data_IF_623409599182
#
_entry.id   IF_623409599182
#
_cell.length_a   1.000
_cell.length_b   1.000
_cell.length_c   1.000
_cell.angle_alpha   90.00
_cell.angle_beta   90.00
_cell.angle_gamma   90.00
#
_symmetry.space_group_name_H-M   'P 1'
#
loop_
_entity.id
_entity.type
_entity.pdbx_description
1 polymer ?
#
# COMPACT_ATOMS: atom_id res chain seq x y z
N UNK A 1 -18.89 -1.39 7.35
CA UNK A 1 -18.33 -0.40 6.50
C UNK A 1 -19.00 -1.00 5.14
N UNK A 2 -19.20 -0.06 4.08
CA UNK A 2 -19.16 -0.32 2.66
C UNK A 2 -18.51 -0.76 2.38
N UNK A 3 -17.85 -1.58 0.71
CA UNK A 3 -17.16 -2.00 0.22
C UNK A 3 -16.90 -1.11 -1.01
N UNK A 4 -15.76 -0.82 -2.09
CA UNK A 4 -15.75 -0.03 -3.26
C UNK A 4 -15.72 1.39 -2.86
N UNK A 5 -15.47 1.60 -1.43
CA UNK A 5 -15.58 3.04 -1.29
C UNK A 5 -14.03 3.28 -0.38
N UNK A 6 -13.73 4.76 -0.74
CA UNK A 6 -12.68 5.55 -0.31
C UNK A 6 -13.11 6.23 1.18
N UNK A 7 -12.53 6.66 2.46
CA UNK A 7 -13.34 7.28 3.35
C UNK A 7 -12.13 8.08 3.85
N UNK A 8 -12.61 9.22 4.13
CA UNK A 8 -11.86 10.72 4.46
C UNK A 8 -11.54 10.48 6.33
N UNK A 9 -11.00 9.50 6.38
CA UNK A 9 -10.44 9.70 7.42
C UNK A 9 -9.22 9.19 8.14
N UNK A 10 -9.37 9.36 9.84
CA UNK A 10 -7.76 8.46 10.47
C UNK A 10 -8.68 7.09 10.45
N UNK A 11 -7.51 6.27 9.68
CA UNK A 11 -7.28 5.26 9.46
C UNK A 11 -7.79 4.06 10.73
N UNK A 12 -7.12 4.42 11.87
CA UNK A 12 -7.29 3.55 13.33
C UNK A 12 -9.02 3.79 13.37
N UNK A 13 -9.56 5.05 13.58
CA UNK A 13 -10.67 5.46 13.59
C UNK A 13 -11.53 4.41 12.52
N UNK A 14 -11.52 4.70 11.20
CA UNK A 14 -12.43 3.85 10.19
C UNK A 14 -12.36 2.51 10.34
N UNK A 15 -10.84 1.69 10.93
CA UNK A 15 -10.81 0.28 10.79
C UNK A 15 -11.93 -0.51 12.02
N UNK A 16 -12.14 0.34 13.34
CA UNK A 16 -12.86 0.02 14.37
C UNK A 16 -14.31 -0.63 13.47
N UNK A 17 -14.85 -0.02 12.51
CA UNK A 17 -15.80 -0.21 12.22
C UNK A 17 -16.02 -1.28 10.56
N UNK A 18 -14.95 -2.05 10.21
CA UNK A 18 -14.10 -3.64 9.34
C UNK A 18 -14.41 -4.40 10.19
N UNK A 19 -15.23 -5.36 10.05
CA UNK A 19 -15.38 -6.58 10.54
C UNK A 19 -14.11 -7.41 10.79
N UNK A 20 -14.42 -8.10 12.19
CA UNK A 20 -13.33 -9.03 12.32
C UNK A 20 -13.18 -10.18 11.42
N UNK A 21 -11.96 -10.68 10.64
CA UNK A 21 -12.21 -11.64 9.87
C UNK A 21 -12.75 -11.44 8.07
N UNK A 22 -12.60 -10.12 8.21
CA UNK A 22 -13.14 -10.11 6.58
C UNK A 22 -12.44 -9.42 5.57
N UNK A 23 -11.29 -9.04 5.80
CA UNK A 23 -10.24 -8.61 4.49
C UNK A 23 -9.68 -9.59 4.17
N UNK A 24 -9.39 -9.96 2.70
CA UNK A 24 -8.95 -11.06 1.91
C UNK A 24 -7.15 -10.37 1.82
N UNK A 25 -6.74 -9.39 1.63
CA UNK A 25 -5.07 -8.84 1.44
C UNK A 25 -5.22 -7.48 1.98
N UNK A 26 -4.59 -7.05 2.75
CA UNK A 26 -3.84 -5.71 3.01
C UNK A 26 -2.67 -5.22 2.24
N UNK A 27 -2.79 -3.92 1.61
CA UNK A 27 -1.88 -3.38 0.83
C UNK A 27 -1.39 -2.53 1.31
N UNK A 28 -0.41 -1.45 1.72
CA UNK A 28 -0.30 -0.23 2.32
C UNK A 28 1.00 -0.12 2.36
N UNK A 29 1.04 1.80 2.19
CA UNK A 29 2.23 2.53 1.72
C UNK A 29 2.13 3.74 2.89
N UNK A 30 2.26 3.53 4.15
CA UNK A 30 2.10 4.42 4.97
C UNK A 30 3.25 5.42 4.26
N UNK A 31 3.39 6.75 5.26
CA UNK A 31 4.51 8.09 5.02
C UNK A 31 5.50 7.31 5.75
N UNK A 32 7.15 7.52 4.85
CA UNK A 32 7.95 7.04 5.53
C UNK A 32 8.72 8.63 5.87
N UNK A 33 8.39 8.07 7.47
CA UNK A 33 8.66 9.48 8.52
C UNK A 33 10.31 10.02 8.67
N UNK A 34 11.13 9.03 7.45
CA UNK A 34 12.18 9.04 7.49
C UNK A 34 12.76 10.18 6.44
N UNK A 35 14.00 11.08 6.19
CA UNK A 35 14.67 12.06 5.33
C UNK A 35 13.31 13.02 5.10
N UNK A 36 13.79 13.58 3.87
CA UNK A 36 13.01 14.98 4.02
C UNK A 36 11.84 15.00 3.63
N UNK A 37 10.62 15.44 4.91
CA UNK A 37 9.16 15.23 4.51
C UNK A 37 9.09 16.53 3.28
N UNK A 38 7.72 16.12 3.16
CA UNK A 38 6.76 17.12 2.12
C UNK A 38 7.02 18.27 2.58
N UNK A 39 7.14 18.80 3.73
CA UNK A 39 7.63 20.63 4.69
C UNK A 39 8.84 20.80 4.20
N UNK A 40 9.87 19.63 3.69
CA UNK A 40 11.11 20.24 3.74
C UNK A 40 11.74 19.89 4.69
N UNK A 41 11.57 19.47 6.18
CA UNK A 41 11.80 19.07 7.37
C UNK A 41 12.28 17.78 7.70
N UNK A 42 13.81 17.39 8.16
CA UNK A 42 14.67 15.93 8.13
C UNK A 42 13.73 15.40 9.25
N UNK A 43 12.92 14.27 9.19
CA UNK A 43 12.34 12.95 9.82
C UNK A 43 13.56 12.46 10.32
N UNK A 44 13.81 12.08 11.22
CA UNK A 44 14.46 11.42 12.30
C UNK A 44 14.13 10.03 13.00
N UNK A 45 14.63 9.20 13.18
CA UNK A 45 14.33 7.95 13.65
C UNK A 45 14.01 8.55 14.94
N UNK A 46 13.73 9.37 15.87
CA UNK A 46 13.10 9.23 17.40
C UNK A 46 11.29 9.53 17.03
N UNK A 47 11.37 10.43 15.50
CA UNK A 47 10.22 10.76 15.22
C UNK A 47 9.39 9.32 14.43
N UNK A 48 9.99 8.55 14.19
CA UNK A 48 9.64 6.89 14.00
C UNK A 48 9.09 6.29 15.84
N UNK A 49 10.14 6.66 16.59
CA UNK A 49 10.25 5.60 17.71
C UNK A 49 8.67 6.15 18.65
N UNK A 50 8.74 7.44 18.09
CA UNK A 50 7.43 7.94 18.60
C UNK A 50 5.77 7.58 18.20
N UNK A 51 6.29 7.14 17.04
CA UNK A 51 5.19 6.41 16.15
C UNK A 51 4.95 4.96 16.90
N UNK A 52 5.64 4.97 17.24
CA UNK A 52 5.81 3.04 17.94
C UNK A 52 4.53 2.62 18.03
N UNK A 53 3.19 3.40 19.57
CA UNK A 53 2.09 3.17 19.68
C UNK A 53 1.22 3.22 18.39
N UNK A 54 1.04 4.32 17.56
CA UNK A 54 0.69 4.08 16.47
C UNK A 54 0.52 2.70 15.42
N UNK A 55 1.64 2.43 15.29
CA UNK A 55 1.89 1.09 14.53
C UNK A 55 1.59 0.04 15.13
N UNK A 56 1.91 -0.19 16.66
CA UNK A 56 1.65 -1.06 17.24
C UNK A 56 0.04 -1.04 17.05
N UNK A 57 -1.01 -0.61 16.96
CA UNK A 57 -1.94 -0.44 17.20
C UNK A 57 -2.56 -0.79 15.51
N UNK A 58 -1.95 0.06 14.86
CA UNK A 58 -2.37 -0.99 13.13
C UNK A 58 -2.03 -1.97 12.82
N UNK A 59 -1.33 -2.83 13.65
CA UNK A 59 -1.11 -3.96 13.35
C UNK A 59 -2.10 -4.88 14.04
N UNK A 60 -2.32 -4.70 15.02
CA UNK A 60 -3.27 -5.19 16.21
C UNK A 60 -4.51 -4.99 14.81
N UNK A 61 -4.76 -4.38 14.88
CA UNK A 61 -6.23 -3.85 13.88
C UNK A 61 -6.39 -4.49 12.63
N UNK A 62 -4.61 -4.49 11.97
CA UNK A 62 -4.37 -5.95 10.60
C UNK A 62 -4.75 -7.42 11.11
N UNK A 63 -4.45 -7.67 12.54
CA UNK A 63 -4.47 -8.97 12.50
C UNK A 63 -6.51 -9.25 12.75
N UNK A 64 -6.92 -8.56 13.20
CA UNK A 64 -8.08 -8.26 13.44
C UNK A 64 -8.92 -8.79 12.64
N UNK A 65 -8.54 -7.45 10.96
CA UNK A 65 -9.71 -7.81 10.00
C UNK A 65 -9.04 -8.86 9.07
N UNK A 66 -8.13 -9.03 9.22
CA UNK A 66 -7.51 -10.15 8.29
C UNK A 66 -8.33 -11.50 8.23
N UNK A 67 -8.62 -11.56 7.33
CA UNK A 67 -8.81 -13.47 7.35
C UNK A 67 -7.27 -14.06 7.79
N UNK A 68 -7.68 -15.41 8.35
CA UNK A 68 -6.57 -16.27 8.21
C UNK A 68 -5.84 -16.97 7.65
N UNK A 69 -6.21 -16.64 5.93
CA UNK A 69 -5.50 -16.97 5.19
C UNK A 69 -4.87 -15.37 4.10
N UNK A 70 -5.42 -14.42 4.45
CA UNK A 70 -4.78 -13.21 3.79
C UNK A 70 -3.95 -12.70 4.13
N UNK A 71 -3.21 -12.42 2.90
CA UNK A 71 -1.62 -11.73 2.14
C UNK A 71 -1.55 -10.07 3.02
N UNK A 72 -0.38 -9.51 3.52
CA UNK A 72 -0.10 -8.42 3.98
C UNK A 72 1.11 -7.98 3.51
N UNK A 73 1.06 -6.95 2.34
CA UNK A 73 1.99 -6.24 1.93
C UNK A 73 2.01 -4.94 2.64
N UNK A 74 2.89 -4.22 3.29
CA UNK A 74 3.39 -3.21 3.75
C UNK A 74 4.72 -2.56 3.45
N UNK A 75 4.54 -1.48 2.52
CA UNK A 75 5.97 -0.80 1.82
C UNK A 75 5.93 -0.22 2.62
N UNK A 76 7.75 0.13 2.57
CA UNK A 76 8.57 0.94 3.55
C UNK A 76 10.01 1.14 2.67
N UNK A 77 10.88 1.86 3.05
CA UNK A 77 12.34 1.77 2.61
C UNK A 77 13.41 1.28 3.80
N UNK A 78 14.08 1.18 3.60
CA UNK A 78 15.69 0.34 4.08
C UNK A 78 15.36 0.99 5.71
N UNK A 79 15.32 1.89 5.83
CA UNK A 79 15.38 2.84 7.23
C UNK A 79 14.24 2.42 7.86
N UNK A 80 13.13 2.50 7.45
CA UNK A 80 11.81 2.37 8.19
C UNK A 80 11.49 0.67 8.65
N UNK A 81 12.07 -0.28 7.65
CA UNK A 81 12.16 -1.91 7.66
C UNK A 81 12.50 -2.38 8.97
N UNK A 82 13.67 -2.13 8.89
CA UNK A 82 14.22 -1.80 10.52
C UNK A 82 13.34 -1.64 12.27
N UNK A 83 12.37 -0.72 11.87
CA UNK A 83 11.66 -0.60 12.92
C UNK A 83 10.54 -0.69 12.99
N UNK A 84 9.77 -1.19 11.99
CA UNK A 84 8.48 -1.83 11.64
C UNK A 84 8.65 -3.53 11.55
N UNK A 85 9.81 -4.01 11.11
CA UNK A 85 9.48 -5.57 11.35
C UNK A 85 9.65 -6.13 12.65
N UNK A 86 10.34 -5.60 13.79
CA UNK A 86 9.82 -6.23 15.35
C UNK A 86 8.60 -6.52 15.30
N UNK A 87 7.72 -5.14 14.96
CA UNK A 87 6.14 -5.17 15.38
C UNK A 87 5.28 -5.98 14.58
N UNK A 88 5.83 -5.61 13.39
CA UNK A 88 5.18 -6.55 12.41
C UNK A 88 5.03 -8.02 12.28
N UNK A 89 6.40 -8.22 12.48
CA UNK A 89 6.24 -9.87 13.20
C UNK A 89 5.69 -10.25 14.35
N UNK A 90 5.66 -9.73 15.38
CA UNK A 90 5.20 -9.40 16.70
C UNK A 90 3.52 -10.22 16.26
N UNK A 91 2.49 -8.95 16.01
CA UNK A 91 1.13 -9.31 15.35
C UNK A 91 0.64 -9.52 14.35
N UNK A 92 1.62 -9.69 13.09
CA UNK A 92 1.05 -10.64 12.23
C UNK A 92 1.58 -11.80 11.52
N UNK A 93 3.27 -11.65 12.45
CA UNK A 93 4.18 -12.95 11.69
C UNK A 93 4.68 -12.93 10.25
N UNK A 94 6.31 -12.47 10.24
CA UNK A 94 6.69 -11.70 8.73
C UNK A 94 6.91 -13.19 8.24
N UNK A 95 6.96 -13.49 6.87
CA UNK A 95 6.71 -14.24 5.91
C UNK A 95 8.18 -13.98 5.22
N UNK A 96 8.53 -13.32 4.44
CA UNK A 96 9.38 -12.79 4.00
C UNK A 96 9.50 -10.96 3.58
N UNK A 97 10.97 -10.63 3.33
CA UNK A 97 11.34 -9.47 2.43
C UNK A 97 11.09 -9.40 1.34
N UNK A 98 10.29 -8.39 0.57
CA UNK A 98 10.08 -8.76 -0.79
C UNK A 98 10.58 -7.12 -1.39
N UNK A 99 11.51 -6.97 -2.21
CA UNK A 99 12.34 -5.76 -3.06
C UNK A 99 11.07 -5.49 -4.52
N UNK A 100 10.82 -4.06 -4.26
CA UNK A 100 10.98 -3.53 -5.35
C UNK A 100 12.22 -2.87 -6.00
N UNK A 101 12.44 -3.11 -7.57
CA UNK A 101 13.65 -2.47 -8.22
C UNK A 101 12.78 -1.28 -9.17
N UNK A 102 13.03 -0.46 -8.55
CA UNK A 102 11.89 0.83 -9.40
C UNK A 102 12.99 1.03 -10.49
N UNK A 103 14.37 0.84 -10.48
CA UNK A 103 15.42 0.75 -12.14
C UNK A 103 16.08 2.05 -12.20
N UNK A 104 15.49 2.97 -11.40
CA UNK A 104 15.95 4.54 -11.51
C UNK A 104 15.79 4.90 -9.98
N UNK A 105 16.42 5.79 -9.86
CA UNK A 105 16.26 6.76 -8.42
C UNK A 105 17.23 8.04 -8.33
N UNK A 106 16.90 8.45 -7.82
CA UNK A 106 18.06 9.84 -6.94
C UNK A 106 19.16 9.17 -5.75
N UNK A 107 20.48 10.13 -6.28
CA UNK A 107 21.19 9.75 -4.59
C UNK A 107 22.63 9.44 -5.40
N UNK A 108 23.68 10.29 -4.78
CA UNK A 108 24.94 10.45 -4.97
C UNK A 108 25.92 9.03 -3.69
N UNK A 109 25.06 8.11 -3.01
CA UNK A 109 25.51 7.35 -1.87
C UNK A 109 24.95 6.00 -2.11
N UNK A 110 24.80 5.43 -3.68
CA UNK A 110 24.16 4.98 -3.95
C UNK A 110 22.61 5.15 -4.11
N UNK A 111 22.25 5.14 -5.20
CA UNK A 111 20.99 5.68 -5.95
C UNK A 111 19.51 4.56 -5.14
N UNK A 112 18.50 5.51 -4.80
CA UNK A 112 17.70 4.85 -3.91
C UNK A 112 16.56 4.06 -5.19
N UNK A 113 17.30 2.84 -5.66
CA UNK A 113 16.48 2.38 -7.15
C UNK A 113 15.75 1.23 -6.55
N UNK A 114 15.48 1.15 -5.14
CA UNK A 114 14.60 0.21 -3.81
C UNK A 114 13.73 0.56 -3.60
N UNK A 115 12.63 -0.10 -3.07
CA UNK A 115 11.54 -0.40 -1.95
C UNK A 115 11.49 -1.46 -1.28
N UNK A 116 11.36 -1.61 -0.09
CA UNK A 116 11.36 -2.67 0.57
C UNK A 116 9.56 -3.12 0.89
N UNK A 117 8.84 -4.16 1.50
CA UNK A 117 7.80 -4.89 1.35
C UNK A 117 8.43 -5.91 2.57
N UNK A 118 7.48 -5.54 3.74
CA UNK A 118 7.36 -6.24 4.82
C UNK A 118 5.64 -7.66 4.23
N UNK A 119 6.39 -8.66 4.32
CA UNK A 119 5.22 -9.34 3.98
C UNK A 119 4.73 -10.32 4.85
N UNK A 120 3.86 -10.68 5.00
CA UNK A 120 2.63 -11.07 5.55
C UNK A 120 2.05 -12.77 4.47
N UNK A 121 1.91 -13.94 4.40
CA UNK A 121 1.34 -15.10 3.70
C UNK A 121 0.05 -15.52 4.65
N UNK A 122 -0.77 -15.92 4.77
CA UNK A 122 -1.98 -16.22 5.73
C UNK A 122 -1.48 -17.68 5.20
N UNK A 123 -2.38 -18.44 6.26
CA UNK A 123 -2.32 -20.25 5.89
C UNK A 123 -2.81 -20.56 4.70
N UNK A 124 -2.46 -21.59 4.11
CA UNK A 124 -2.98 -21.85 3.12
C UNK A 124 -2.70 -21.52 1.46
N UNK A 125 -1.75 -20.42 1.36
CA UNK A 125 -1.72 -19.60 0.29
C UNK A 125 -0.63 -19.72 0.25
N UNK A 126 -0.35 -20.00 -1.53
CA UNK A 126 1.11 -20.27 -2.23
C UNK A 126 1.06 -19.47 -2.97
N UNK A 127 2.15 -18.63 -3.17
CA UNK A 127 3.05 -17.59 -4.21
C UNK A 127 3.99 -17.92 -4.82
N UNK A 128 4.01 -18.40 -5.99
CA UNK A 128 5.35 -18.99 -7.32
C UNK A 128 5.97 -18.09 -7.35
N UNK A 129 6.16 -16.69 -6.86
CA UNK A 129 6.76 -15.62 -7.25
C UNK A 129 8.32 -15.37 -6.58
N UNK A 130 9.08 -14.68 -7.13
CA UNK A 130 10.22 -14.42 -6.54
C UNK A 130 10.42 -12.89 -5.39
N UNK A 131 11.45 -13.38 -4.50
CA UNK A 131 11.40 -12.22 -3.64
C UNK A 131 11.37 -10.77 -4.02
N UNK A 132 12.30 -10.69 -5.16
CA UNK A 132 12.68 -9.63 -6.37
C UNK A 132 11.55 -8.72 -7.38
N UNK A 133 10.79 -8.14 -7.23
CA UNK A 133 10.74 -7.80 -8.03
C UNK A 133 11.33 -6.76 -9.27
N UNK A 134 11.82 -6.98 -10.38
CA UNK A 134 12.57 -6.02 -11.30
C UNK A 134 11.95 -5.51 -12.34
N UNK A 135 11.03 -5.93 -13.33
CA UNK A 135 10.07 -5.67 -14.01
C UNK A 135 8.96 -4.73 -14.34
N UNK A 136 9.07 -3.83 -13.01
CA UNK A 136 7.88 -2.79 -12.81
C UNK A 136 8.56 -1.58 -12.29
N UNK A 137 8.68 -0.48 -13.75
CA UNK A 137 9.33 0.57 -13.32
C UNK A 137 9.03 1.84 -12.43
N UNK A 138 9.23 2.45 -11.28
CA UNK A 138 8.81 3.51 -11.06
C UNK A 138 8.29 4.62 -11.83
N UNK A 139 7.46 5.14 -11.72
CA UNK A 139 7.50 7.04 -12.73
C UNK A 139 8.30 7.90 -12.36
N UNK A 140 9.25 7.64 -13.71
CA UNK A 140 10.52 8.81 -14.13
C UNK A 140 9.84 9.95 -13.17
N UNK A 141 11.33 9.98 -12.49
CA UNK A 141 11.65 11.94 -12.11
C UNK A 141 12.07 12.43 -12.89
N UNK A 142 10.82 13.49 -13.53
CA UNK A 142 10.74 14.25 -14.26
C UNK A 142 9.78 14.10 -15.64
N UNK A 143 9.00 12.89 -15.44
CA UNK A 143 7.91 12.81 -16.24
C UNK A 143 6.77 13.63 -16.67
N UNK A 144 7.19 14.56 -17.20
CA UNK A 144 5.84 15.54 -17.76
C UNK A 144 4.78 14.43 -18.28
N UNK A 145 3.81 15.48 -17.62
CA UNK A 145 2.62 15.20 -17.78
C UNK A 145 2.19 14.29 -19.64
N UNK A 146 2.18 13.11 -19.41
CA UNK A 146 1.55 12.59 -20.37
C UNK A 146 1.58 10.84 -20.40
N UNK A 147 0.52 10.48 -20.09
CA UNK A 147 0.18 9.05 -19.81
C UNK A 147 0.11 8.37 -18.86
N UNK A 148 -0.79 8.53 -17.70
CA UNK A 148 -0.92 7.83 -16.51
C UNK A 148 0.04 9.14 -15.59
N UNK A 149 -0.59 10.33 -15.73
CA UNK A 149 -0.49 11.07 -14.77
C UNK A 149 0.02 10.77 -13.51
N UNK A 150 1.26 11.25 -12.96
CA UNK A 150 1.92 11.30 -11.48
C UNK A 150 1.27 12.44 -10.86
N UNK A 151 -0.02 11.76 -9.70
CA UNK A 151 -1.34 12.84 -9.55
C UNK A 151 -0.67 13.51 -7.85
N UNK A 152 0.44 12.21 -7.37
CA UNK A 152 1.15 12.05 -6.55
C UNK A 152 2.63 12.00 -6.53
N UNK A 153 3.55 12.74 -5.79
CA UNK A 153 5.13 12.55 -5.37
C UNK A 153 5.67 11.39 -5.31
N UNK A 154 4.82 10.37 -4.92
CA UNK A 154 5.07 9.22 -4.22
C UNK A 154 3.99 8.13 -4.90
N UNK A 155 3.44 8.27 -6.03
CA UNK A 155 2.08 7.31 -6.24
C UNK A 155 3.22 6.14 -7.21
N UNK A 156 2.82 4.44 -6.76
CA UNK A 156 3.17 3.30 -6.98
C UNK A 156 2.07 3.21 -8.26
N UNK A 157 3.19 2.75 -8.89
CA UNK A 157 2.50 2.20 -10.14
C UNK A 157 1.38 1.11 -9.76
N UNK A 158 0.31 0.88 -10.86
CA UNK A 158 -1.03 0.32 -10.75
C UNK A 158 -0.78 -1.20 -10.96
N UNK A 159 0.45 -1.39 -11.94
CA UNK A 159 0.62 -2.74 -12.34
C UNK A 159 1.82 -3.58 -11.78
N UNK A 160 1.96 -2.54 -10.37
CA UNK A 160 2.83 -3.48 -8.82
C UNK A 160 2.02 -3.41 -8.20
N UNK A 161 0.84 -2.99 -8.46
CA UNK A 161 -0.25 -3.18 -6.95
C UNK A 161 -1.39 -4.38 -7.55
N UNK A 162 -1.41 -4.25 -8.32
CA UNK A 162 -2.31 -5.17 -9.26
C UNK A 162 -2.14 -6.83 -8.90
N UNK A 163 -0.41 -6.68 -9.71
CA UNK A 163 0.62 -7.57 -9.89
C UNK A 163 0.34 -8.70 -8.57
N UNK A 164 0.71 -7.87 -7.15
CA UNK A 164 0.71 -7.93 -5.94
C UNK A 164 -0.96 -8.79 -5.01
N UNK A 165 -1.69 -8.15 -6.04
CA UNK A 165 -3.17 -8.22 -5.27
C UNK A 165 -3.74 -10.01 -5.98
N UNK A 166 -3.43 -9.62 -7.95
CA UNK A 166 -3.13 -11.00 -8.47
C UNK A 166 -2.37 -12.10 -7.67
N UNK A 167 -1.35 -12.50 -7.36
CA UNK A 167 -0.87 -13.15 -6.87
C UNK A 167 -1.41 -13.54 -5.31
N UNK A 168 -1.99 -13.06 -5.15
CA UNK A 168 -2.83 -13.41 -3.27
C UNK A 168 -3.89 -13.20 -3.02
N UNK A 169 -4.74 -13.05 -3.94
CA UNK A 169 -6.42 -12.98 -4.34
C UNK A 169 -6.70 -13.65 -5.55
N UNK A 170 -8.24 -14.19 -4.91
CA UNK A 170 -9.03 -13.93 -6.51
C UNK A 170 -9.83 -12.84 -6.94
N UNK A 171 -10.70 -12.68 -8.20
CA UNK A 171 -11.72 -12.14 -8.20
C UNK A 171 -13.20 -11.92 -7.33
N UNK A 172 -13.70 -11.40 -6.68
CA UNK A 172 -14.46 -10.85 -5.24
C UNK A 172 -13.73 -10.63 -3.79
N UNK A 173 -12.41 -11.06 -4.38
CA UNK A 173 -12.01 -10.81 -2.54
C UNK A 173 -11.76 -9.35 -2.07
N UNK A 174 -11.93 -8.67 -0.99
CA UNK A 174 -11.83 -7.52 -0.05
C UNK A 174 -10.67 -7.28 -0.02
N UNK A 175 -9.83 -5.84 -0.50
CA UNK A 175 -8.76 -5.45 -0.34
C UNK A 175 -8.99 -4.08 0.77
N UNK A 176 -7.92 -4.29 1.53
CA UNK A 176 -7.79 -3.12 2.19
C UNK A 176 -6.59 -2.29 2.08
N UNK A 177 -6.52 -0.63 2.36
CA UNK A 177 -5.35 -0.01 2.01
C UNK A 177 -5.80 1.38 2.74
N UNK A 178 -5.24 1.27 4.35
CA UNK A 178 -5.15 2.20 5.14
C UNK A 178 -4.28 3.25 4.75
N UNK A 179 -3.79 3.42 3.73
CA UNK A 179 -2.88 4.78 3.26
C UNK A 179 -3.58 5.26 1.96
N UNK A 180 -4.82 5.13 1.20
CA UNK A 180 -4.96 5.22 0.14
C UNK A 180 -4.36 5.89 -1.32
N UNK A 181 -3.81 7.39 -0.39
CA UNK A 181 -3.46 8.06 -1.11
C UNK A 181 -3.71 8.47 -2.63
N UNK A 182 -3.29 8.59 -3.72
CA UNK A 182 -4.07 8.95 -5.26
C UNK A 182 -4.96 7.58 -5.65
N UNK A 183 -5.02 6.90 -4.44
CA UNK A 183 -6.44 5.90 -5.07
C UNK A 183 -5.83 4.65 -6.02
N UNK A 184 -4.27 4.22 -5.53
CA UNK A 184 -3.71 3.34 -6.91
C UNK A 184 -4.09 1.77 -6.59
N UNK A 185 -4.28 1.59 -5.03
CA UNK A 185 -5.11 0.64 -5.08
C UNK A 185 -6.33 0.10 -5.11
N UNK A 186 -7.44 1.49 -5.12
CA UNK A 186 -8.23 1.04 -5.73
C UNK A 186 -8.77 0.39 -6.80
N UNK A 187 -7.90 1.65 -7.92
CA UNK A 187 -7.68 1.38 -9.25
C UNK A 187 -7.24 0.17 -9.99
N UNK A 188 -6.02 -0.36 -9.04
CA UNK A 188 -5.55 -1.86 -8.83
C UNK A 188 -6.83 -2.97 -8.90
N UNK A 189 -7.31 -2.79 -8.17
CA UNK A 189 -8.64 -3.51 -7.35
C UNK A 189 -9.79 -3.97 -8.45
N UNK A 190 -10.24 -2.74 -8.82
CA UNK A 190 -10.90 -2.71 -9.81
C UNK A 190 -10.94 -3.02 -11.20
N UNK A 191 -9.37 -2.96 -11.59
CA UNK A 191 -9.15 -3.56 -13.23
C UNK A 191 -8.93 -5.20 -12.70
N UNK A 192 -8.76 -5.49 -11.56
CA UNK A 192 -8.68 -7.06 -11.29
C UNK A 192 -9.83 -7.63 -11.04
N UNK A 193 -11.35 -6.83 -10.81
CA UNK A 193 -12.29 -7.22 -10.51
C UNK A 193 -12.52 -7.61 -9.22
N UNK A 194 -11.71 -7.01 -8.35
CA UNK A 194 -11.75 -7.01 -6.59
C UNK A 194 -11.46 -5.93 -5.85
N UNK A 195 -12.60 -6.15 -5.18
CA UNK A 195 -13.35 -5.10 -4.30
C UNK A 195 -12.44 -4.39 -3.40
N UNK A 196 -12.64 -3.42 -2.91
CA UNK A 196 -11.86 -2.58 -2.12
C UNK A 196 -12.19 -1.57 -0.57
N UNK A 197 -11.15 -1.62 0.11
CA UNK A 197 -11.87 -0.04 1.72
C UNK A 197 -10.67 0.52 1.13
N UNK A 198 -10.71 1.83 0.79
CA UNK A 198 -9.69 2.47 1.46
C UNK A 198 -9.99 3.63 2.19
N UNK A 199 -9.18 3.96 2.70
CA UNK A 199 -8.87 5.01 4.45
C UNK A 199 -7.49 5.87 4.02
N UNK A 200 -8.51 7.47 3.64
CA UNK A 200 -7.44 8.89 3.30
C UNK A 200 -7.84 9.63 4.38
N UNK A 201 -6.95 10.22 5.13
CA UNK A 201 -6.98 11.23 6.05
C UNK A 201 -6.93 12.57 5.13
N UNK A 202 -5.99 13.24 4.34
CA UNK A 202 -5.55 14.06 3.60
C UNK A 202 -7.02 14.70 2.51
N UNK A 203 -7.63 15.59 2.87
CA UNK A 203 -8.77 15.89 1.64
C UNK A 203 -8.52 15.70 0.23
N UNK A 204 -6.93 16.56 -0.12
CA UNK A 204 -7.10 16.91 -1.30
C UNK A 204 -6.43 15.11 -2.13
N UNK A 205 -6.03 14.41 -1.43
CA UNK A 205 -5.49 12.49 -1.78
C UNK A 205 -7.30 12.39 -1.65
N UNK A 206 -7.65 12.51 -1.15
CA UNK A 206 -9.05 12.04 -0.94
C UNK A 206 -9.84 12.16 -1.96
N UNK A 207 -10.16 13.55 -2.54
CA UNK A 207 -10.72 13.70 -3.97
C UNK A 207 -10.24 13.29 -4.89
N UNK A 208 -8.69 13.17 -4.76
CA UNK A 208 -8.20 12.94 -6.08
C UNK A 208 -8.36 11.70 -6.30
N UNK A 209 -8.02 10.52 -5.19
CA UNK A 209 -8.48 8.71 -5.61
C UNK A 209 -9.94 8.73 -5.57
N UNK A 210 -10.85 9.55 -5.25
CA UNK A 210 -12.35 9.61 -5.64
C UNK A 210 -12.41 9.80 -7.12
N UNK A 211 -11.77 10.82 -7.85
CA UNK A 211 -12.21 10.60 -9.30
C UNK A 211 -11.38 9.72 -10.16
N UNK A 212 -10.01 9.20 -9.60
CA UNK A 212 -9.46 8.21 -9.97
C UNK A 212 -10.59 6.52 -10.10
N UNK A 213 -10.72 6.78 -9.04
CA UNK A 213 -11.58 5.60 -9.02
C UNK A 213 -13.17 5.61 -10.03
N UNK A 214 -13.79 6.58 -10.17
CA UNK A 214 -15.10 6.90 -10.83
C UNK A 214 -14.45 6.57 -12.24
N UNK A 215 -13.23 6.97 -12.79
CA UNK A 215 -12.73 6.93 -14.23
C UNK A 215 -12.15 5.33 -14.67
N UNK A 216 -11.62 4.72 -13.11
CA UNK A 216 -11.34 3.05 -13.44
C UNK A 216 -13.06 2.47 -13.80
N UNK A 217 -13.99 2.69 -12.99
CA UNK A 217 -15.28 1.77 -13.05
C UNK A 217 -15.43 2.44 -14.87
N UNK A 218 -15.55 3.34 -15.24
CA UNK A 218 -16.03 4.10 -16.42
C UNK A 218 -15.29 3.38 -17.56
N UNK A 219 -13.87 2.80 -17.53
CA UNK A 219 -13.18 2.13 -18.03
C UNK A 219 -13.15 0.69 -18.47
N UNK A 220 -13.57 0.25 -16.61
CA UNK A 220 -13.78 -0.73 -16.60
C UNK A 220 -15.12 -1.61 -17.27
N UNK A 221 -16.24 -0.62 -16.96
CA UNK A 221 -17.48 -0.96 -17.58
C UNK A 221 -17.79 -0.84 -19.33
N UNK A 222 -16.73 0.00 -19.46
CA UNK A 222 -17.06 0.72 -21.16
C UNK A 222 -16.04 -0.50 -22.40
N UNK A 223 -15.20 -1.17 -21.35
CA UNK A 223 -14.55 -1.94 -22.12
C UNK A 223 -15.31 -3.36 -22.43
N UNK A 224 -16.30 -4.04 -22.31
CA UNK A 224 -17.12 -4.86 -22.20
C UNK A 224 -17.55 -5.02 -23.57
#
# INVERSE_FOLDING_TARGET
MITNQIYNEDCLEALKRVPDNSVDCIITDPPYFLGMTHNGQKGSFKDLSICKPFYRDLFQEFNRVKKPGACVYFFTDWRGYAFYYPLFDLYLGASNMLVWNKQSGPGNHYAFIHELILFHCGKGVSIGATNIIDNIRSFASGAKLVEGEKVHPTQKPVALIRKLIEDSTKPGDLILDTFGGSGTTAVASIESGRNFVLMEQDEIYYFTAQKRIKDAYERFNGGG
#
